data_IF_072232086501
#
_entry.id   IF_072232086501
#
_cell.length_a   1.000
_cell.length_b   1.000
_cell.length_c   1.000
_cell.angle_alpha   90.00
_cell.angle_beta   90.00
_cell.angle_gamma   90.00
#
_symmetry.space_group_name_H-M   'P 1'
#
loop_
_entity.id
_entity.type
_entity.pdbx_description
1 polymer ?
#
# COMPACT_ATOMS: atom_id res chain seq x y z
N UNK A 1 33.39 -23.70 38.46
CA UNK A 1 34.24 -24.79 37.30
C UNK A 1 33.75 -23.79 36.05
N UNK A 2 34.54 -23.09 35.55
CA UNK A 2 33.85 -22.36 34.51
C UNK A 2 34.30 -23.33 33.51
N UNK A 3 32.76 -23.53 32.74
CA UNK A 3 32.66 -23.68 31.66
C UNK A 3 33.61 -22.86 30.23
N UNK A 4 34.51 -23.66 29.59
CA UNK A 4 35.05 -23.19 28.55
C UNK A 4 34.16 -22.02 27.50
N UNK A 5 34.37 -20.60 27.96
CA UNK A 5 33.85 -19.72 26.48
C UNK A 5 34.11 -20.10 25.62
N UNK A 6 32.67 -20.47 24.60
CA UNK A 6 32.82 -20.61 23.62
C UNK A 6 33.37 -19.14 23.02
N UNK A 7 34.28 -19.00 22.05
CA UNK A 7 34.22 -17.77 21.27
C UNK A 7 33.17 -17.68 19.94
N UNK A 8 32.56 -16.20 20.16
CA UNK A 8 31.30 -16.26 18.77
C UNK A 8 32.00 -16.85 17.93
N UNK A 9 31.45 -17.90 17.19
CA UNK A 9 31.87 -18.66 15.94
C UNK A 9 31.25 -17.34 14.83
N UNK A 10 32.55 -17.23 14.48
CA UNK A 10 32.12 -15.65 13.24
C UNK A 10 31.78 -16.92 11.95
N UNK A 11 29.84 -16.62 11.90
CA UNK A 11 29.76 -17.07 10.67
C UNK A 11 29.62 -16.64 9.15
N UNK A 12 30.23 -17.26 8.44
CA UNK A 12 29.47 -17.18 7.11
C UNK A 12 28.55 -16.95 5.99
N UNK A 13 28.62 -17.21 5.34
CA UNK A 13 27.11 -17.02 4.48
C UNK A 13 26.41 -18.26 4.92
N UNK A 14 24.81 -18.21 4.87
CA UNK A 14 24.72 -19.90 5.59
C UNK A 14 24.37 -19.92 6.96
N UNK A 15 25.44 -19.22 7.72
CA UNK A 15 24.97 -19.36 9.22
C UNK A 15 24.19 -19.01 10.08
N UNK A 16 23.43 -19.49 10.70
CA UNK A 16 21.98 -19.57 11.62
C UNK A 16 22.34 -18.51 12.50
N UNK A 17 22.08 -17.32 11.91
CA UNK A 17 21.99 -15.91 13.26
C UNK A 17 20.53 -15.66 13.99
N UNK A 18 20.80 -15.71 15.53
CA UNK A 18 19.96 -15.46 16.40
C UNK A 18 19.50 -14.01 16.48
N UNK A 19 17.79 -13.79 16.23
CA UNK A 19 18.13 -12.34 16.82
C UNK A 19 18.20 -11.90 18.01
N UNK A 20 18.54 -10.48 18.55
CA UNK A 20 18.55 -10.24 20.03
C UNK A 20 17.35 -9.96 20.81
N UNK A 21 16.41 -10.09 20.10
CA UNK A 21 15.10 -10.03 20.25
C UNK A 21 14.21 -11.29 20.98
N UNK A 22 14.85 -12.17 19.98
CA UNK A 22 14.01 -13.47 20.03
C UNK A 22 13.49 -14.69 21.37
N UNK A 23 14.82 -14.18 22.20
CA UNK A 23 14.66 -14.45 23.91
C UNK A 23 13.26 -14.02 24.54
N UNK A 24 13.15 -12.39 24.45
CA UNK A 24 12.05 -11.63 25.05
C UNK A 24 11.02 -12.09 24.41
N UNK A 25 10.90 -12.64 23.01
CA UNK A 25 9.31 -13.03 21.87
C UNK A 25 9.11 -13.83 22.53
N UNK A 26 10.15 -15.25 22.21
CA UNK A 26 9.30 -16.65 22.81
C UNK A 26 9.32 -16.70 24.09
N UNK A 27 9.01 -15.85 25.38
CA UNK A 27 8.50 -15.85 25.93
C UNK A 27 7.35 -14.91 26.23
N UNK A 28 6.70 -14.33 25.17
CA UNK A 28 5.63 -13.41 25.39
C UNK A 28 5.84 -12.21 26.07
N UNK A 29 6.91 -11.52 26.18
CA UNK A 29 7.76 -10.28 26.51
C UNK A 29 7.62 -9.39 25.49
N UNK A 30 7.13 -9.83 23.84
CA UNK A 30 7.58 -8.57 22.82
C UNK A 30 6.43 -7.64 23.19
N UNK A 31 6.62 -6.50 22.61
CA UNK A 31 5.93 -5.21 22.66
C UNK A 31 5.96 -5.17 21.36
N UNK A 32 5.24 -4.77 20.35
CA UNK A 32 4.62 -4.64 19.26
C UNK A 32 3.65 -3.05 19.18
N UNK A 33 3.41 -2.53 17.62
CA UNK A 33 2.27 -1.67 18.06
C UNK A 33 0.99 -2.17 18.65
N UNK A 34 0.97 -3.16 17.66
CA UNK A 34 -0.74 -3.61 18.44
C UNK A 34 -0.86 -3.96 19.54
N UNK A 35 0.32 -4.04 20.38
CA UNK A 35 0.02 -4.18 22.06
C UNK A 35 0.14 -3.08 23.09
N UNK A 36 -0.16 -1.73 22.42
CA UNK A 36 0.20 -1.00 23.41
C UNK A 36 -1.12 -0.44 23.32
N UNK A 37 -1.46 0.17 24.25
CA UNK A 37 -3.30 0.48 24.83
C UNK A 37 -2.79 1.59 25.96
N UNK A 38 -3.59 2.39 25.21
CA UNK A 38 -3.55 3.83 26.09
C UNK A 38 -5.12 4.06 26.58
N UNK A 39 -5.20 4.79 27.44
CA UNK A 39 -6.65 5.56 28.24
C UNK A 39 -7.17 6.41 27.12
N UNK A 40 -8.39 5.75 27.04
CA UNK A 40 -9.05 6.47 25.45
C UNK A 40 -8.68 6.55 24.62
N UNK A 41 -7.56 5.40 24.12
CA UNK A 41 -7.62 4.96 22.49
C UNK A 41 -9.22 4.51 21.66
N UNK A 42 -8.92 5.04 21.11
CA UNK A 42 -9.87 4.65 20.05
C UNK A 42 -9.28 3.70 18.97
N UNK A 43 -10.15 2.80 17.91
CA UNK A 43 -9.80 1.99 16.66
C UNK A 43 -10.37 1.81 15.41
N UNK A 44 -9.35 2.10 14.49
CA UNK A 44 -9.23 2.56 13.45
C UNK A 44 -9.72 1.19 12.61
N UNK A 45 -10.82 0.88 11.83
CA UNK A 45 -10.94 0.37 10.42
C UNK A 45 -11.06 0.61 9.06
N UNK A 46 -10.77 0.36 8.06
CA UNK A 46 -10.65 0.85 6.68
C UNK A 46 -11.92 -0.10 5.55
N UNK A 47 -12.71 0.69 5.47
CA UNK A 47 -13.37 0.01 3.82
C UNK A 47 -12.53 0.28 3.07
N UNK A 48 -12.27 -1.16 2.26
CA UNK A 48 -11.65 -1.13 1.37
C UNK A 48 -12.16 -2.00 0.21
N UNK A 49 -11.90 -1.12 -1.45
CA UNK A 49 -12.57 -1.78 -2.31
C UNK A 49 -12.40 -2.45 -2.61
N UNK A 50 -13.41 -3.78 -3.33
CA UNK A 50 -13.34 -4.69 -4.11
C UNK A 50 -12.63 -5.16 -5.75
N UNK A 51 -12.76 -3.99 -6.23
CA UNK A 51 -12.61 -3.56 -7.37
C UNK A 51 -11.27 -3.15 -7.32
N UNK A 52 -10.53 -3.70 -8.65
CA UNK A 52 -9.37 -2.98 -8.78
C UNK A 52 -9.54 -1.67 -9.84
N UNK A 53 -10.47 -1.38 -10.80
CA UNK A 53 -10.88 -0.26 -10.85
C UNK A 53 -12.41 -0.14 -11.17
N UNK A 54 -12.91 0.92 -10.80
CA UNK A 54 -14.14 1.50 -10.40
C UNK A 54 -14.57 2.84 -10.23
N UNK A 55 -15.42 3.70 -10.68
CA UNK A 55 -15.80 4.71 -10.50
C UNK A 55 -16.71 4.63 -8.74
N UNK A 56 -16.68 5.65 -8.01
CA UNK A 56 -17.35 5.39 -6.75
C UNK A 56 -18.69 6.47 -7.02
N UNK A 57 -20.27 5.21 -7.18
CA UNK A 57 -21.16 6.83 -6.96
C UNK A 57 -21.82 7.34 -6.33
N UNK A 58 -21.56 6.41 -4.56
CA UNK A 58 -21.86 6.87 -3.37
C UNK A 58 -21.38 6.29 -2.74
N UNK A 59 -21.20 6.80 -1.00
CA UNK A 59 -20.72 6.38 0.05
C UNK A 59 -21.92 6.85 1.16
N UNK A 60 -22.46 6.14 1.48
CA UNK A 60 -23.30 5.82 2.77
C UNK A 60 -23.27 5.39 3.44
N UNK A 61 -23.34 6.38 4.84
CA UNK A 61 -22.33 5.76 5.87
C UNK A 61 -23.04 5.74 7.37
N UNK A 62 -24.37 6.18 6.91
CA UNK A 62 -25.94 6.43 7.89
C UNK A 62 -26.00 5.29 8.61
N UNK A 63 -26.01 4.06 8.13
CA UNK A 63 -25.89 2.85 9.37
C UNK A 63 -24.89 2.65 10.06
N UNK A 64 -23.51 2.96 9.76
CA UNK A 64 -22.66 2.71 9.98
C UNK A 64 -22.11 3.45 11.23
N UNK A 65 -22.55 4.68 10.95
CA UNK A 65 -22.65 6.12 12.14
C UNK A 65 -23.87 5.58 13.35
N UNK A 66 -24.55 4.85 13.10
CA UNK A 66 -26.12 4.62 14.02
C UNK A 66 -25.68 3.76 14.90
N UNK A 67 -24.48 3.17 14.60
CA UNK A 67 -24.08 2.05 15.53
C UNK A 67 -23.42 2.27 16.62
N UNK A 68 -23.84 1.95 18.37
CA UNK A 68 -23.44 2.50 19.20
C UNK A 68 -22.11 2.00 19.76
N UNK A 69 -21.20 3.26 19.60
CA UNK A 69 -19.53 3.40 20.32
C UNK A 69 -18.71 3.66 18.79
N UNK A 70 -19.58 4.23 17.63
CA UNK A 70 -18.86 4.26 16.63
C UNK A 70 -18.92 5.89 16.41
N UNK A 71 -17.64 6.90 16.50
CA UNK A 71 -17.44 8.20 16.48
C UNK A 71 -17.52 8.91 15.44
N UNK A 72 -16.77 8.28 14.41
CA UNK A 72 -17.02 8.81 13.22
C UNK A 72 -16.94 7.51 11.81
N UNK A 73 -16.81 8.35 10.76
CA UNK A 73 -17.01 7.61 9.57
C UNK A 73 -15.89 8.81 8.58
N UNK A 74 -15.09 8.45 8.55
CA UNK A 74 -14.25 9.29 7.44
C UNK A 74 -14.17 9.14 6.19
N UNK A 75 -14.40 9.94 5.18
CA UNK A 75 -14.35 9.50 3.90
C UNK A 75 -13.43 10.45 2.64
N UNK A 76 -13.10 10.69 1.55
CA UNK A 76 -12.33 11.60 0.76
C UNK A 76 -12.64 13.01 0.71
N UNK A 77 -14.40 13.10 0.95
CA UNK A 77 -14.94 14.14 0.60
C UNK A 77 -14.72 14.47 2.38
N UNK A 78 -14.72 14.06 3.26
CA UNK A 78 -14.05 14.54 4.54
C UNK A 78 -12.91 15.13 4.68
N UNK A 79 -11.93 14.69 4.06
CA UNK A 79 -10.48 14.47 4.15
C UNK A 79 -10.17 15.94 3.12
N UNK A 80 -11.28 16.41 1.74
CA UNK A 80 -10.96 17.26 1.03
C UNK A 80 -11.27 18.45 1.57
N UNK A 81 -12.07 18.67 2.58
CA UNK A 81 -12.88 19.65 3.46
C UNK A 81 -11.78 20.25 4.20
N UNK A 82 -10.71 19.35 4.84
CA UNK A 82 -9.39 19.80 5.64
C UNK A 82 -8.07 19.93 4.66
N UNK A 83 -8.57 20.17 3.38
CA UNK A 83 -7.21 20.32 2.87
C UNK A 83 -6.22 18.74 2.94
N UNK A 84 -6.86 17.55 3.62
CA UNK A 84 -5.70 16.57 3.90
C UNK A 84 -5.97 15.21 2.96
N UNK A 85 -6.61 15.63 1.77
CA UNK A 85 -6.95 14.63 0.83
C UNK A 85 -5.61 13.81 -0.31
N UNK A 86 -4.63 14.30 -0.74
CA UNK A 86 -3.69 14.14 -0.87
C UNK A 86 -2.34 13.88 -0.24
N UNK A 87 -1.62 12.56 -0.74
CA UNK A 87 -0.57 11.80 0.25
C UNK A 87 0.48 12.89 -0.17
N UNK A 88 1.69 13.26 0.69
CA UNK A 88 2.83 13.96 0.46
C UNK A 88 4.03 12.93 -0.27
N UNK A 89 4.43 12.95 -1.62
CA UNK A 89 5.15 11.76 -2.08
C UNK A 89 6.91 12.63 -2.32
N UNK A 90 7.50 11.69 -2.83
CA UNK A 90 9.02 12.22 -3.08
C UNK A 90 8.73 12.31 -4.91
N UNK A 91 8.37 11.89 -5.41
CA UNK A 91 7.57 12.26 -6.94
C UNK A 91 6.34 12.55 -7.21
N UNK A 92 6.33 13.22 -8.17
CA UNK A 92 5.22 14.22 -8.97
C UNK A 92 3.84 13.20 -8.83
N UNK A 93 4.19 12.39 -8.93
CA UNK A 93 2.69 11.30 -8.88
C UNK A 93 1.93 11.13 -7.61
N UNK A 94 1.10 11.92 -7.07
CA UNK A 94 0.31 11.56 -6.10
C UNK A 94 -0.91 11.21 -6.12
N UNK A 95 -1.40 9.96 -4.98
CA UNK A 95 -2.58 9.55 -5.04
C UNK A 95 -3.29 10.07 -3.79
N UNK A 96 -4.84 9.56 -3.86
CA UNK A 96 -5.22 10.82 -1.93
C UNK A 96 -5.25 9.29 -1.29
N UNK A 97 -5.38 10.13 -0.05
CA UNK A 97 -5.35 9.04 1.01
C UNK A 97 -6.66 8.52 0.88
N UNK A 98 -7.69 9.04 1.27
CA UNK A 98 -9.23 8.33 0.60
C UNK A 98 -9.89 8.61 -1.02
N UNK A 99 -9.69 7.82 -1.83
CA UNK A 99 -10.51 8.24 -3.06
C UNK A 99 -11.81 8.45 -3.12
N UNK A 100 -12.11 10.24 -3.76
CA UNK A 100 -13.47 10.71 -3.54
C UNK A 100 -14.44 10.13 -4.88
N UNK A 101 -13.78 9.77 -6.09
CA UNK A 101 -14.55 9.49 -7.02
C UNK A 101 -14.07 8.03 -7.89
N UNK A 102 -12.96 7.84 -7.76
CA UNK A 102 -12.21 6.61 -8.04
C UNK A 102 -11.51 6.27 -7.71
N UNK A 103 -11.94 4.40 -7.49
CA UNK A 103 -10.16 3.99 -6.93
C UNK A 103 -9.85 2.62 -8.01
N UNK A 104 -8.93 3.01 -7.76
CA UNK A 104 -7.51 2.68 -8.90
C UNK A 104 -7.03 1.10 -8.54
N UNK A 105 -7.13 0.48 -7.73
CA UNK A 105 -6.31 -1.05 -6.94
C UNK A 105 -7.50 -1.72 -6.12
N UNK A 106 -7.29 -2.84 -6.21
CA UNK A 106 -7.95 -3.66 -4.99
C UNK A 106 -7.50 -3.18 -4.08
N UNK A 107 -8.47 -3.81 -2.93
CA UNK A 107 -8.43 -3.29 -1.60
C UNK A 107 -8.09 -2.11 -1.18
N UNK A 108 -7.75 -1.20 -2.14
CA UNK A 108 -7.51 0.38 -2.37
C UNK A 108 -8.51 1.04 -0.89
N UNK A 109 -8.28 1.83 0.23
CA UNK A 109 -8.88 2.51 1.05
C UNK A 109 -9.79 3.22 0.81
N UNK A 110 -10.85 2.89 1.06
CA UNK A 110 -12.48 3.95 0.64
C UNK A 110 -12.57 4.58 1.71
N UNK A 111 -13.01 4.27 3.10
CA UNK A 111 -13.49 5.48 4.33
C UNK A 111 -12.42 4.65 5.41
N UNK A 112 -12.94 5.76 6.25
CA UNK A 112 -12.32 5.06 7.56
C UNK A 112 -13.27 4.98 8.63
N UNK A 113 -13.17 3.94 9.61
CA UNK A 113 -14.34 4.18 10.48
C UNK A 113 -13.73 4.14 12.11
N UNK A 114 -13.95 5.16 12.87
CA UNK A 114 -13.66 5.27 14.07
C UNK A 114 -14.41 4.56 15.37
N UNK A 115 -13.95 4.21 15.96
CA UNK A 115 -14.74 3.09 17.37
C UNK A 115 -14.01 3.20 18.35
N UNK A 116 -14.91 2.74 19.44
CA UNK A 116 -14.17 2.38 21.23
C UNK A 116 -13.53 1.44 21.21
N UNK A 117 -13.80 0.34 19.99
CA UNK A 117 -13.41 -1.08 19.88
C UNK A 117 -12.91 -1.43 18.68
N UNK A 118 -12.13 -2.54 18.34
CA UNK A 118 -11.60 -3.19 17.12
C UNK A 118 -12.92 -3.75 16.32
N UNK A 119 -14.00 -4.66 17.46
CA UNK A 119 -14.83 -5.16 16.92
C UNK A 119 -16.28 -4.47 16.01
N UNK A 120 -16.14 -3.17 17.24
CA UNK A 120 -17.51 -2.05 16.54
C UNK A 120 -16.95 -1.28 15.52
N UNK A 121 -15.66 -1.45 15.57
CA UNK A 121 -14.91 -0.81 14.06
C UNK A 121 -15.52 -1.99 12.71
N UNK A 122 -15.15 -3.16 13.21
CA UNK A 122 -15.23 -4.01 12.24
C UNK A 122 -16.73 -3.76 11.70
N UNK A 123 -17.71 -4.57 12.69
CA UNK A 123 -18.76 -4.23 12.18
C UNK A 123 -19.66 -2.40 11.54
N UNK A 124 -18.69 -1.97 11.69
CA UNK A 124 -19.72 -0.75 10.93
C UNK A 124 -18.65 -0.56 9.95
N UNK A 125 -17.67 -1.03 9.71
CA UNK A 125 -17.07 -1.50 7.94
C UNK A 125 -17.77 -2.08 7.21
N UNK A 126 -18.39 -2.92 7.77
CA UNK A 126 -19.45 -3.58 7.01
C UNK A 126 -20.43 -3.42 6.59
N UNK A 127 -21.24 -2.30 7.82
CA UNK A 127 -22.29 -0.80 7.45
C UNK A 127 -21.98 -0.04 6.18
N UNK A 128 -20.94 0.43 5.69
CA UNK A 128 -20.54 1.27 5.45
C UNK A 128 -21.01 1.11 3.33
N UNK A 129 -22.49 1.28 3.05
CA UNK A 129 -22.54 0.93 1.71
C UNK A 129 -21.75 1.64 0.78
N UNK A 130 -20.96 0.99 0.10
CA UNK A 130 -20.28 1.92 -1.18
C UNK A 130 -20.73 1.88 -2.32
N UNK A 131 -21.50 2.07 -3.35
CA UNK A 131 -22.13 2.18 -4.83
C UNK A 131 -20.76 2.36 -5.53
N UNK A 132 -20.64 1.04 -6.69
CA UNK A 132 -19.28 1.03 -7.58
C UNK A 132 -20.03 1.18 -9.41
N UNK A 133 -19.62 1.73 -10.05
CA UNK A 133 -19.08 1.49 -11.42
C UNK A 133 -17.96 0.93 -11.98
N UNK A 134 -17.68 -0.58 -11.97
CA UNK A 134 -16.71 -1.30 -11.89
C UNK A 134 -16.27 -0.56 -14.05
N UNK A 135 -14.81 -0.28 -13.94
CA UNK A 135 -14.51 0.21 -15.18
C UNK A 135 -13.38 -1.14 -15.81
N UNK A 136 -12.98 -0.81 -16.47
CA UNK A 136 -11.71 -1.63 -17.42
C UNK A 136 -10.46 -1.22 -16.77
N UNK A 137 -10.31 -2.59 -16.09
CA UNK A 137 -8.68 -2.70 -15.32
C UNK A 137 -7.22 -2.83 -16.06
N UNK A 138 -6.50 -2.25 -15.13
CA UNK A 138 -5.11 -2.49 -16.14
C UNK A 138 -4.27 -3.20 -14.97
N UNK A 139 -3.95 -4.68 -15.58
CA UNK A 139 -3.09 -5.25 -14.47
C UNK A 139 -1.76 -5.75 -15.15
N UNK A 140 -2.01 -5.60 -16.46
CA UNK A 140 -0.55 -6.20 -17.35
C UNK A 140 0.21 -4.90 -17.37
N UNK A 141 1.36 -4.54 -16.50
CA UNK A 141 2.44 -3.33 -17.07
C UNK A 141 3.28 -3.00 -18.36
N UNK A 142 3.11 -4.66 -19.20
CA UNK A 142 3.25 -3.65 -21.12
C UNK A 142 2.19 -3.66 -21.53
N UNK A 143 1.12 -4.01 -21.05
CA UNK A 143 -0.20 -3.61 -21.73
C UNK A 143 -0.63 -2.26 -21.01
N UNK A 144 -0.53 -1.62 -20.02
CA UNK A 144 -0.60 -0.29 -19.49
C UNK A 144 0.13 0.66 -20.49
N UNK A 145 1.57 0.56 -21.71
CA UNK A 145 2.06 1.12 -22.03
C UNK A 145 1.69 1.62 -23.25
N UNK A 146 0.50 0.83 -23.87
CA UNK A 146 -0.07 0.37 -25.11
C UNK A 146 -1.12 1.51 -25.62
N UNK A 147 -0.80 2.32 -26.61
CA UNK A 147 -1.51 3.61 -27.07
C UNK A 147 -3.14 3.57 -26.41
N UNK A 148 -3.79 2.10 -26.47
CA UNK A 148 -4.76 2.45 -26.66
C UNK A 148 -5.62 1.58 -25.12
N UNK A 149 -4.31 1.72 -24.35
CA UNK A 149 -4.59 1.51 -23.17
C UNK A 149 -5.37 2.81 -22.25
N UNK A 150 -6.17 2.24 -21.28
CA UNK A 150 -6.99 3.27 -20.32
C UNK A 150 -6.06 3.98 -19.82
N UNK A 151 -6.18 5.50 -19.57
CA UNK A 151 -4.97 5.93 -18.72
C UNK A 151 -5.79 6.03 -17.12
N UNK A 152 -5.12 5.10 -16.36
CA UNK A 152 -5.70 5.32 -15.08
C UNK A 152 -5.66 6.47 -14.39
N UNK A 153 -4.52 7.56 -14.56
CA UNK A 153 -4.43 8.79 -13.80
C UNK A 153 -5.38 9.94 -14.59
N UNK A 154 -6.70 9.75 -15.14
CA UNK A 154 -6.89 10.85 -16.14
C UNK A 154 -7.18 12.66 -15.22
N UNK A 155 -6.98 12.38 -13.87
CA UNK A 155 -7.19 13.25 -12.91
C UNK A 155 -5.75 14.58 -13.25
N UNK A 156 -5.17 14.20 -13.68
CA UNK A 156 -3.84 14.74 -13.73
C UNK A 156 -3.56 15.34 -14.92
N UNK A 157 -3.42 16.83 -15.21
CA UNK A 157 -3.54 17.55 -16.35
C UNK A 157 -2.33 17.24 -17.15
N UNK A 158 -2.56 16.89 -18.62
CA UNK A 158 -1.57 16.89 -19.45
C UNK A 158 -1.17 14.90 -19.59
N UNK A 159 -1.77 14.12 -19.15
CA UNK A 159 -1.64 12.98 -18.51
C UNK A 159 -2.14 12.12 -19.64
N UNK A 160 -1.51 11.46 -20.69
CA UNK A 160 -2.23 10.91 -22.06
C UNK A 160 -1.65 9.58 -22.19
N UNK A 161 -0.80 8.67 -21.15
CA UNK A 161 -0.55 7.52 -20.63
C UNK A 161 -0.34 7.08 -19.33
N UNK A 162 0.08 5.84 -19.01
CA UNK A 162 0.47 5.01 -17.44
C UNK A 162 1.52 5.43 -17.45
N UNK A 163 2.81 5.92 -17.72
CA UNK A 163 4.34 5.93 -17.63
C UNK A 163 4.12 6.94 -16.12
N UNK A 164 4.61 6.61 -15.46
CA UNK A 164 4.99 6.93 -13.67
C UNK A 164 5.68 8.44 -13.96
N UNK A 165 6.77 8.20 -14.22
CA UNK A 165 8.21 8.48 -14.28
C UNK A 165 9.23 7.39 -15.26
N UNK A 166 9.96 8.21 -15.93
CA UNK A 166 11.21 7.72 -16.54
C UNK A 166 12.80 8.06 -16.38
N UNK A 167 13.22 7.46 -15.58
CA UNK A 167 14.74 7.61 -15.07
C UNK A 167 15.87 6.44 -15.77
N UNK A 168 16.93 7.43 -16.26
CA UNK A 168 17.66 6.69 -16.80
C UNK A 168 19.18 7.34 -15.73
N UNK A 169 20.22 6.03 -15.76
CA UNK A 169 21.47 6.85 -15.05
C UNK A 169 22.41 6.06 -15.88
N UNK A 170 23.81 6.53 -16.09
CA UNK A 170 25.33 5.64 -15.91
C UNK A 170 25.42 6.09 -17.47
N UNK A 171 26.01 5.84 -18.53
CA UNK A 171 26.59 5.96 -19.98
C UNK A 171 25.98 4.78 -21.43
N UNK A 172 24.91 5.14 -21.52
CA UNK A 172 23.92 4.11 -21.93
C UNK A 172 24.81 4.11 -23.94
N UNK A 173 25.34 4.83 -24.22
CA UNK A 173 26.44 5.10 -25.44
C UNK A 173 27.33 4.00 -25.04
N UNK A 174 28.52 3.98 -24.19
CA UNK A 174 29.35 3.07 -23.57
C UNK A 174 29.19 1.86 -23.43
N UNK A 175 27.81 1.85 -22.43
CA UNK A 175 27.42 0.14 -22.41
C UNK A 175 26.72 -0.17 -23.16
N UNK A 176 26.68 0.36 -24.49
CA UNK A 176 26.10 -0.35 -25.78
C UNK A 176 27.16 -1.03 -26.17
N UNK A 177 28.72 -0.13 -26.58
CA UNK A 177 29.51 -0.87 -27.32
C UNK A 177 30.23 -1.33 -26.64
N UNK A 178 30.17 -1.97 -25.50
CA UNK A 178 30.75 -2.86 -24.45
C UNK A 178 30.51 -4.28 -24.93
N UNK A 179 28.72 -4.03 -24.55
CA UNK A 179 27.70 -5.12 -25.33
C UNK A 179 27.90 -5.26 -26.48
N UNK A 180 28.42 -4.66 -27.42
CA UNK A 180 28.35 -4.86 -29.03
C UNK A 180 29.93 -5.20 -29.77
N UNK A 181 30.80 -5.71 -28.31
CA UNK A 181 32.16 -5.95 -28.79
C UNK A 181 32.71 -7.32 -27.84
N UNK A 182 30.96 -7.26 -26.94
CA UNK A 182 31.41 -8.76 -25.84
C UNK A 182 31.33 -10.15 -26.76
N UNK A 183 32.72 -11.08 -26.89
CA UNK A 183 32.18 -12.52 -27.30
C UNK A 183 30.73 -13.07 -26.85
N UNK A 184 30.67 -13.18 -25.57
CA UNK A 184 28.83 -13.71 -25.27
C UNK A 184 28.25 -12.57 -24.51
N UNK A 185 27.00 -12.42 -24.86
CA UNK A 185 26.01 -11.70 -24.60
C UNK A 185 25.37 -12.76 -24.16
N UNK A 186 24.79 -12.88 -22.64
CA UNK A 186 23.26 -13.89 -22.33
C UNK A 186 22.50 -12.53 -22.01
N UNK A 187 21.29 -13.22 -22.42
CA UNK A 187 19.90 -12.20 -22.14
C UNK A 187 18.70 -13.00 -21.58
N UNK A 188 18.60 -13.12 -20.56
CA UNK A 188 17.10 -13.46 -19.98
C UNK A 188 16.25 -12.49 -19.21
N UNK A 189 14.71 -12.98 -19.45
CA UNK A 189 13.56 -12.60 -18.71
C UNK A 189 13.58 -13.26 -17.45
N UNK A 190 13.71 -12.44 -16.48
CA UNK A 190 13.45 -12.49 -15.00
C UNK A 190 11.88 -12.49 -14.74
N UNK A 191 11.18 -13.53 -14.37
CA UNK A 191 10.11 -13.18 -13.60
C UNK A 191 9.67 -13.22 -12.00
N UNK A 192 9.34 -12.56 -11.21
CA UNK A 192 9.53 -12.56 -9.71
C UNK A 192 7.79 -12.31 -9.64
N UNK A 193 7.24 -13.82 -9.35
CA UNK A 193 5.90 -13.70 -8.84
C UNK A 193 5.37 -13.31 -7.89
#
# INVERSE_FOLDING_TARGET
MNGPKTSPEVGGIGHRVKRKEDARFIRGQGKYTDDVVLPGMLHMDIVRSPYAYAKIKSINTDAAMAIPGVHAVITGDVLKQYNLHWMPTLMSDTQMVLPTDTVMYQSQEVAAVIADDRYIAADAVEAVEVEYEPMQAVVDPFKAMEPDAPVLRPDKEGKTDNLIWHWETGEKEATEKVFQNADVVVKENIYLP
#
